data_IF_692753390701
#
_entry.id   IF_692753390701
#
_cell.length_a   1.000
_cell.length_b   1.000
_cell.length_c   1.000
_cell.angle_alpha   90.00
_cell.angle_beta   90.00
_cell.angle_gamma   90.00
#
_symmetry.space_group_name_H-M   'P 1'
#
loop_
_entity.id
_entity.type
_entity.pdbx_description
1 polymer ?
#
# COMPACT_ATOMS: atom_id res chain seq x y z
N UNK A 1 -16.62 -2.13 -18.75
CA UNK A 1 -15.48 -1.21 -18.40
C UNK A 1 -14.20 -2.34 -18.04
N UNK A 2 -13.20 -2.19 -18.53
CA UNK A 2 -12.05 -2.51 -17.85
C UNK A 2 -11.50 -2.34 -16.83
N UNK A 3 -11.83 -2.38 -15.73
CA UNK A 3 -11.20 -2.53 -14.37
C UNK A 3 -9.96 -2.04 -14.31
N UNK A 4 -9.63 -1.29 -14.09
CA UNK A 4 -8.26 -0.38 -13.66
C UNK A 4 -7.30 -1.66 -12.29
N UNK A 5 -6.84 -2.67 -12.77
CA UNK A 5 -6.16 -3.70 -12.67
C UNK A 5 -4.92 -3.36 -11.84
N UNK A 6 -5.20 -2.07 -11.41
CA UNK A 6 -3.61 -1.33 -10.76
C UNK A 6 -3.98 -0.59 -9.85
N UNK A 7 -3.44 -0.61 -8.58
CA UNK A 7 -4.12 -0.34 -6.87
C UNK A 7 -2.57 1.00 -7.13
N UNK A 8 -3.02 1.74 -5.93
CA UNK A 8 -2.55 2.89 -5.99
C UNK A 8 -1.80 2.82 -4.12
N UNK A 9 0.02 2.99 -3.56
CA UNK A 9 0.26 2.88 -2.71
C UNK A 9 0.33 4.17 -2.45
N UNK A 10 0.31 4.98 -1.53
CA UNK A 10 0.56 6.20 -1.09
C UNK A 10 0.81 6.07 0.55
N UNK A 11 1.19 7.59 0.96
CA UNK A 11 0.99 7.85 2.55
C UNK A 11 0.17 9.34 2.66
N UNK A 12 -0.42 9.50 3.80
CA UNK A 12 -0.39 11.02 4.22
C UNK A 12 -0.43 11.24 5.91
N UNK A 13 0.50 12.40 6.53
CA UNK A 13 0.37 12.17 7.69
C UNK A 13 0.81 10.63 8.34
N UNK A 14 0.18 10.32 9.08
CA UNK A 14 0.84 9.10 10.37
C UNK A 14 -0.17 7.61 8.94
N UNK A 15 -0.43 7.54 8.20
CA UNK A 15 -1.12 6.66 7.63
C UNK A 15 -0.84 6.33 6.37
N UNK A 16 -0.77 5.09 6.06
CA UNK A 16 -0.63 4.63 4.81
C UNK A 16 -1.94 4.75 3.99
N UNK A 17 -2.02 4.77 2.77
CA UNK A 17 -3.37 4.55 1.98
C UNK A 17 -2.97 3.67 0.81
N UNK A 18 -4.08 3.06 0.69
CA UNK A 18 -4.05 1.65 -0.48
C UNK A 18 -5.24 2.28 -0.65
N UNK A 19 -5.10 2.42 -2.55
CA UNK A 19 -6.64 3.01 -3.26
C UNK A 19 -6.61 1.69 -4.43
N UNK A 20 -7.57 1.49 -4.60
CA UNK A 20 -8.44 0.09 -5.86
C UNK A 20 -9.88 0.49 -6.14
N UNK A 21 -9.89 0.43 -7.30
CA UNK A 21 -11.29 1.07 -7.76
C UNK A 21 -11.58 2.32 -6.96
N UNK A 22 -12.98 2.14 -6.09
CA UNK A 22 -13.26 3.20 -5.82
C UNK A 22 -13.23 3.59 -3.61
N UNK A 23 -12.10 2.06 -3.49
CA UNK A 23 -12.04 1.93 -2.37
C UNK A 23 -10.58 2.52 -1.82
N UNK A 24 -10.98 3.05 -0.19
CA UNK A 24 -9.53 3.69 0.15
C UNK A 24 -9.54 3.35 1.32
N UNK A 25 -8.18 2.19 1.57
CA UNK A 25 -7.98 1.70 2.78
C UNK A 25 -7.04 2.63 3.42
N UNK A 26 -6.96 2.68 4.27
CA UNK A 26 -6.04 3.57 5.74
C UNK A 26 -5.68 2.76 6.99
N UNK A 27 -4.48 2.51 6.98
CA UNK A 27 -3.60 2.05 8.05
C UNK A 27 -2.89 2.54 8.68
N UNK A 28 -2.55 3.04 10.32
CA UNK A 28 -1.49 3.33 10.52
C UNK A 28 -0.05 2.91 9.87
N UNK A 29 0.82 3.84 9.75
CA UNK A 29 2.06 3.93 9.61
C UNK A 29 3.02 4.39 10.59
N UNK A 30 4.30 4.66 10.28
CA UNK A 30 5.31 4.82 11.46
C UNK A 30 5.18 6.72 11.28
N UNK A 31 4.96 7.37 12.26
CA UNK A 31 4.30 9.03 12.00
C UNK A 31 5.96 9.64 11.61
N UNK A 32 7.49 8.74 12.04
CA UNK A 32 8.32 9.16 10.94
C UNK A 32 8.78 9.13 9.32
N UNK A 33 7.27 7.85 8.93
CA UNK A 33 7.68 7.96 7.27
C UNK A 33 7.22 9.09 7.18
N UNK A 34 8.05 10.00 6.17
CA UNK A 34 8.23 10.97 5.16
C UNK A 34 7.18 10.36 3.86
N UNK A 35 7.03 9.30 2.73
CA UNK A 35 7.17 8.60 1.68
C UNK A 35 7.76 7.19 0.72
N UNK A 36 6.94 6.51 0.67
CA UNK A 36 7.01 5.42 -0.22
C UNK A 36 8.05 5.65 -1.57
N UNK A 37 8.88 5.34 -2.27
CA UNK A 37 10.01 5.89 -3.50
C UNK A 37 9.28 5.09 -4.00
N UNK A 38 9.49 3.33 -3.88
CA UNK A 38 9.51 2.44 -4.91
C UNK A 38 8.69 1.17 -4.59
N UNK A 39 7.89 0.45 -5.81
CA UNK A 39 7.16 -0.86 -5.31
C UNK A 39 8.92 -1.84 -5.82
N UNK A 40 8.86 -2.96 -4.89
CA UNK A 40 9.88 -3.98 -5.55
C UNK A 40 8.82 -4.66 -5.61
N UNK A 41 7.90 -5.38 -4.70
CA UNK A 41 7.52 -7.28 -5.00
C UNK A 41 5.62 -6.19 -4.82
N UNK A 42 5.19 -7.29 -5.06
CA UNK A 42 3.65 -7.16 -5.22
C UNK A 42 3.41 -8.85 -4.95
N UNK A 43 3.22 -9.53 -4.15
CA UNK A 43 2.01 -10.98 -4.26
C UNK A 43 0.86 -10.84 -3.17
N UNK A 44 -0.35 -10.81 -4.04
CA UNK A 44 -1.19 -11.07 -4.09
C UNK A 44 -1.52 -10.66 -2.23
N UNK A 45 -1.45 -8.76 -2.11
CA UNK A 45 -1.81 -8.61 -0.52
C UNK A 45 -0.54 -8.26 -0.20
N UNK A 46 1.09 -8.87 -0.40
CA UNK A 46 2.00 -8.65 0.25
C UNK A 46 2.60 -7.86 -0.64
N UNK A 47 3.68 -6.50 -0.02
CA UNK A 47 4.26 -5.58 -0.54
C UNK A 47 5.56 -5.17 -0.03
N UNK A 48 6.48 -5.77 -0.92
CA UNK A 48 7.53 -4.85 -0.73
C UNK A 48 8.17 -3.34 -1.02
N UNK A 49 8.59 -2.26 -0.51
CA UNK A 49 8.69 -1.46 -0.65
C UNK A 49 10.16 -0.60 -0.25
N UNK A 50 10.20 0.39 -0.89
CA UNK A 50 11.11 1.20 -0.51
C UNK A 50 10.71 2.30 -0.16
N UNK A 51 11.07 2.99 1.27
CA UNK A 51 10.28 3.91 2.37
C UNK A 51 11.62 4.97 2.49
N UNK A 52 11.70 6.32 2.73
CA UNK A 52 11.83 7.29 3.04
C UNK A 52 11.68 7.84 4.42
N UNK A 53 12.34 7.77 5.46
CA UNK A 53 12.35 8.45 6.83
C UNK A 53 13.04 9.77 7.31
N UNK A 54 12.27 10.09 7.97
CA UNK A 54 12.86 11.80 8.26
C UNK A 54 14.12 11.74 9.05
N UNK A 55 14.75 10.44 9.76
CA UNK A 55 15.54 10.75 10.65
C UNK A 55 16.69 9.73 9.97
N UNK A 56 16.55 9.28 9.00
CA UNK A 56 17.68 8.47 8.04
C UNK A 56 17.96 8.82 6.55
N UNK A 57 18.90 8.81 6.35
CA UNK A 57 19.92 9.31 4.93
C UNK A 57 19.10 8.66 4.05
N UNK A 58 18.87 7.01 4.23
CA UNK A 58 19.40 6.07 3.62
C UNK A 58 17.50 5.59 3.58
N UNK A 59 16.93 4.98 2.02
CA UNK A 59 15.74 4.39 2.15
C UNK A 59 15.78 3.18 3.34
N UNK A 60 14.73 2.56 3.61
CA UNK A 60 14.74 1.50 4.07
C UNK A 60 13.35 0.52 2.92
N UNK A 61 14.08 -0.95 3.12
CA UNK A 61 13.31 -1.60 2.74
C UNK A 61 11.96 -1.99 3.55
N UNK A 62 10.76 -2.09 3.49
CA UNK A 62 9.68 -2.33 4.55
C UNK A 62 9.33 -3.63 3.73
N UNK A 63 7.95 -3.85 4.60
CA UNK A 63 6.92 -4.93 4.26
C UNK A 63 5.52 -4.72 4.66
N UNK A 64 4.64 -4.99 4.08
CA UNK A 64 3.36 -4.63 4.25
C UNK A 64 2.42 -5.46 3.78
N UNK A 65 1.54 -6.31 5.12
CA UNK A 65 0.86 -7.12 4.69
C UNK A 65 -0.48 -6.83 4.81
N UNK A 66 -1.17 -6.73 3.43
CA UNK A 66 -2.84 -5.52 3.31
C UNK A 66 -3.46 -7.09 3.90
N UNK A 67 -2.97 -8.28 3.85
CA UNK A 67 -4.37 -9.40 4.80
C UNK A 67 -4.93 -9.13 5.89
N UNK A 68 -4.34 -9.15 6.68
CA UNK A 68 -4.64 -8.21 8.53
C UNK A 68 -5.31 -7.53 8.20
N UNK A 69 -5.22 -5.77 7.44
CA UNK A 69 -5.85 -4.93 7.59
C UNK A 69 -7.25 -5.13 6.64
N UNK A 70 -7.26 -5.55 5.75
CA UNK A 70 -8.26 -5.96 4.69
C UNK A 70 -9.38 -6.88 5.93
N UNK A 71 -9.15 -7.65 6.69
CA UNK A 71 -9.56 -8.82 7.54
C UNK A 71 -10.33 -8.29 8.64
N UNK A 72 -9.81 -7.24 9.51
CA UNK A 72 -10.17 -6.10 10.31
C UNK A 72 -11.26 -5.51 10.07
N UNK A 73 -11.19 -4.79 8.76
CA UNK A 73 -12.04 -4.38 8.04
C UNK A 73 -13.47 -4.62 7.26
N UNK A 74 -13.07 -6.27 7.50
CA UNK A 74 -14.49 -7.45 7.36
C UNK A 74 -14.62 -6.99 5.69
N UNK A 75 -13.01 -7.29 5.03
CA UNK A 75 -13.22 -7.46 3.71
C UNK A 75 -12.98 -9.10 3.88
N UNK A 76 -13.57 -9.71 2.34
CA UNK A 76 -13.06 -11.20 1.66
C UNK A 76 -11.74 -10.41 1.23
N UNK A 77 -10.39 -10.72 1.81
CA UNK A 77 -9.33 -10.09 1.36
C UNK A 77 -8.71 -11.06 0.17
N UNK A 78 -9.06 -11.91 -0.14
CA UNK A 78 -8.46 -12.82 -1.10
C UNK A 78 -9.98 -12.04 -2.93
N UNK A 79 -10.84 -12.41 -2.50
CA UNK A 79 -12.05 -11.51 -3.42
C UNK A 79 -11.51 -10.15 -4.21
N UNK A 80 -11.31 -9.30 -2.87
CA UNK A 80 -11.04 -8.09 -3.36
C UNK A 80 -9.48 -8.23 -3.75
N UNK A 81 -7.89 -8.97 -3.26
CA UNK A 81 -7.04 -9.07 -4.31
C UNK A 81 -6.87 -9.28 -5.58
N UNK A 82 -7.22 -10.72 -5.70
CA UNK A 82 -7.58 -10.89 -7.35
C UNK A 82 -7.68 -9.89 -8.54
N UNK A 83 -8.12 -8.97 -8.11
CA UNK A 83 -8.15 -8.52 -9.25
C UNK A 83 -7.07 -7.49 -9.49
N UNK A 84 -6.09 -7.45 -8.73
CA UNK A 84 -4.88 -6.41 -8.67
C UNK A 84 -3.89 -7.31 -9.16
N UNK A 85 -3.24 -6.80 -10.30
CA UNK A 85 -2.19 -7.32 -11.04
C UNK A 85 -0.91 -6.68 -10.90
N UNK A 86 -0.79 -5.25 -10.56
CA UNK A 86 -0.06 -4.03 -10.07
C UNK A 86 -0.05 -3.31 -9.20
N UNK A 87 0.70 -2.80 -8.05
CA UNK A 87 0.57 -1.35 -7.32
C UNK A 87 1.79 -0.42 -8.21
N UNK A 88 1.40 0.92 -7.57
CA UNK A 88 2.22 1.99 -8.41
C UNK A 88 2.23 2.62 -6.86
N UNK A 89 3.09 3.59 -7.02
CA UNK A 89 3.49 4.76 -6.18
C UNK A 89 2.68 6.17 -6.72
N UNK A 90 1.69 6.82 -6.26
CA UNK A 90 1.49 7.70 -6.26
C UNK A 90 0.68 9.08 -5.60
N UNK A 91 1.35 10.32 -5.69
CA UNK A 91 0.81 11.10 -4.27
C UNK A 91 -0.01 12.02 -5.08
N UNK A 92 -1.19 12.80 -4.88
CA UNK A 92 -2.15 13.51 -4.97
C UNK A 92 -1.53 14.81 -4.86
#
# INVERSE_FOLDING_TARGET
>A
MDGNKEAILSNKNEYTIFRFNDHVIRFKAPYSLEKYTKIKEWDHGYLVVMAKYKHRDEEEEEYIDLIPVLKNLYFDADSFLVPIEKVRIAYD
#
